data_IF_366095302216
#
_entry.id   IF_366095302216
#
_cell.length_a   1.000
_cell.length_b   1.000
_cell.length_c   1.000
_cell.angle_alpha   90.00
_cell.angle_beta   90.00
_cell.angle_gamma   90.00
#
_symmetry.space_group_name_H-M   'P 1'
#
loop_
_entity.id
_entity.type
_entity.pdbx_description
1 polymer ?
#
# COMPACT_ATOMS: atom_id res chain seq x y z
N UNK A 1 -3.55 15.81 -18.36
CA UNK A 1 -3.24 14.16 -18.27
C UNK A 1 -4.11 14.11 -19.90
N UNK A 2 -3.20 13.89 -20.55
CA UNK A 2 -3.60 13.59 -21.99
C UNK A 2 -4.79 12.34 -22.50
N UNK A 3 -5.75 12.35 -23.09
CA UNK A 3 -6.47 11.38 -23.86
C UNK A 3 -6.04 9.84 -23.88
N UNK A 4 -4.53 9.81 -24.73
CA UNK A 4 -3.60 8.98 -24.50
C UNK A 4 -3.60 7.62 -23.27
N UNK A 5 -3.41 7.87 -22.49
CA UNK A 5 -3.04 7.24 -21.30
C UNK A 5 -4.28 6.63 -21.00
N UNK A 6 -5.14 7.06 -20.92
CA UNK A 6 -6.54 6.69 -20.33
C UNK A 6 -6.97 5.53 -21.41
N UNK A 7 -6.94 5.66 -22.82
CA UNK A 7 -6.84 4.11 -23.31
C UNK A 7 -6.13 3.04 -23.51
N UNK A 8 -4.96 3.44 -23.22
CA UNK A 8 -3.50 2.62 -22.43
C UNK A 8 -4.29 1.45 -20.84
N UNK A 9 -4.69 2.18 -20.57
CA UNK A 9 -5.43 1.25 -18.93
C UNK A 9 -6.52 0.46 -19.46
N UNK A 10 -7.49 1.24 -20.13
CA UNK A 10 -8.81 0.59 -20.42
C UNK A 10 -8.14 -0.88 -21.06
N UNK A 11 -7.20 -0.56 -22.34
CA UNK A 11 -6.63 -1.40 -22.79
C UNK A 11 -6.11 -2.73 -21.86
N UNK A 12 -5.42 -2.46 -21.14
CA UNK A 12 -5.10 -2.87 -20.21
C UNK A 12 -6.02 -3.80 -19.40
N UNK A 13 -6.84 -3.32 -18.65
CA UNK A 13 -8.26 -3.90 -18.36
C UNK A 13 -8.87 -4.98 -19.07
N UNK A 14 -9.58 -4.44 -20.16
CA UNK A 14 -9.45 -5.74 -21.27
C UNK A 14 -9.09 -6.97 -21.36
N UNK A 15 -7.33 -6.69 -21.24
CA UNK A 15 -6.62 -7.62 -21.70
C UNK A 15 -6.64 -8.81 -20.34
N UNK A 16 -7.07 -8.15 -18.83
CA UNK A 16 -7.21 -9.02 -18.02
C UNK A 16 -8.36 -9.54 -17.65
N UNK A 17 -9.17 -9.03 -18.23
CA UNK A 17 -10.65 -9.56 -18.28
C UNK A 17 -10.79 -10.93 -18.89
N UNK A 18 -9.94 -10.66 -19.84
CA UNK A 18 -9.95 -11.79 -21.05
C UNK A 18 -9.24 -12.51 -20.95
N UNK A 19 -8.08 -12.39 -19.39
CA UNK A 19 -7.26 -13.72 -18.70
C UNK A 19 -8.42 -14.68 -18.51
N UNK A 20 -7.09 -16.00 -18.61
CA UNK A 20 -8.24 -16.67 -17.32
C UNK A 20 -7.57 -16.83 -16.00
N UNK A 21 -6.37 -16.00 -16.03
CA UNK A 21 -5.97 -15.42 -14.28
C UNK A 21 -6.65 -14.59 -13.63
N UNK A 22 -6.23 -14.57 -12.14
CA UNK A 22 -6.80 -13.18 -11.42
C UNK A 22 -5.60 -12.71 -11.34
N UNK A 23 -5.17 -11.47 -10.83
CA UNK A 23 -4.45 -10.57 -11.00
C UNK A 23 -4.43 -9.67 -9.75
N UNK A 24 -3.15 -9.69 -8.76
CA UNK A 24 -3.47 -8.40 -7.94
C UNK A 24 -2.39 -7.27 -8.23
N UNK A 25 -3.19 -5.43 -7.82
CA UNK A 25 -2.32 -4.90 -7.99
C UNK A 25 -1.91 -4.00 -7.12
N UNK A 26 -0.67 -3.97 -6.37
CA UNK A 26 -0.49 -3.35 -5.16
C UNK A 26 0.20 -1.79 -5.34
N UNK A 27 -0.93 -0.51 -5.33
CA UNK A 27 -0.31 0.60 -5.31
C UNK A 27 0.63 1.51 -3.67
N UNK A 28 1.77 1.41 -4.07
CA UNK A 28 2.29 1.83 -2.69
C UNK A 28 1.76 3.37 -2.48
N UNK A 29 2.46 4.38 -1.86
CA UNK A 29 2.12 5.28 -1.72
C UNK A 29 1.10 6.57 -2.22
N UNK A 30 0.17 6.09 -2.43
CA UNK A 30 -1.60 6.20 -3.30
C UNK A 30 -1.74 7.26 -2.41
N UNK A 31 -1.39 7.80 -1.36
CA UNK A 31 -1.64 9.33 -0.48
C UNK A 31 -1.68 10.09 -1.56
N UNK A 32 -0.55 10.29 -2.82
CA UNK A 32 0.34 10.93 -3.83
C UNK A 32 -0.35 11.40 -4.29
N UNK A 33 -1.51 11.01 -4.76
CA UNK A 33 -2.41 10.65 -6.47
C UNK A 33 -3.42 11.53 -6.00
N UNK A 34 -4.03 12.38 -7.10
CA UNK A 34 -5.08 13.34 -7.00
C UNK A 34 -6.56 12.69 -7.81
N UNK A 35 -7.71 13.11 -7.32
CA UNK A 35 -8.63 12.58 -7.82
C UNK A 35 -8.95 12.52 -9.53
N UNK A 36 -7.99 12.84 -10.20
CA UNK A 36 -8.02 12.11 -12.43
C UNK A 36 -7.32 11.04 -11.28
N UNK A 37 -6.31 10.86 -10.78
CA UNK A 37 -5.45 9.46 -11.11
C UNK A 37 -6.03 8.20 -10.54
N UNK A 38 -6.96 9.11 -9.55
CA UNK A 38 -8.07 7.82 -8.74
C UNK A 38 -9.10 7.57 -9.67
N UNK A 39 -9.64 8.44 -10.32
CA UNK A 39 -10.77 7.97 -11.67
C UNK A 39 -10.25 7.13 -12.48
N UNK A 40 -8.58 7.28 -12.87
CA UNK A 40 -7.99 6.28 -14.01
C UNK A 40 -7.99 4.97 -13.28
N UNK A 41 -7.75 4.62 -11.90
CA UNK A 41 -7.54 3.66 -11.34
C UNK A 41 -8.89 2.73 -11.39
N UNK A 42 -10.16 3.69 -10.73
CA UNK A 42 -11.52 2.67 -10.56
C UNK A 42 -11.74 2.25 -12.42
N UNK A 43 -11.81 2.86 -13.45
CA UNK A 43 -11.61 2.85 -14.97
C UNK A 43 -10.81 1.35 -14.72
N UNK A 44 -9.58 1.30 -14.70
CA UNK A 44 -8.78 0.01 -14.93
C UNK A 44 -9.69 -1.19 -14.00
N UNK A 45 -9.74 -0.59 -12.67
CA UNK A 45 -10.77 -1.69 -12.06
C UNK A 45 -11.85 -2.29 -12.71
N UNK A 46 -12.69 -1.48 -12.83
CA UNK A 46 -14.02 -1.76 -13.61
C UNK A 46 -14.29 -2.25 -15.41
N UNK A 47 -13.12 -2.25 -15.96
CA UNK A 47 -12.81 -2.31 -17.22
C UNK A 47 -11.82 -4.12 -16.98
N UNK A 48 -11.45 -4.39 -15.99
CA UNK A 48 -11.00 -5.77 -15.28
C UNK A 48 -12.48 -7.19 -15.43
N UNK A 49 -13.24 -6.17 -15.05
CA UNK A 49 -14.52 -7.76 -15.05
C UNK A 49 -14.83 -8.32 -13.64
N UNK A 50 -13.73 -8.07 -12.69
CA UNK A 50 -13.83 -8.49 -11.08
C UNK A 50 -12.46 -9.46 -11.41
N UNK A 51 -11.70 -9.71 -12.22
CA UNK A 51 -10.22 -10.40 -12.80
C UNK A 51 -9.09 -9.54 -12.23
N UNK A 52 -9.35 -8.37 -11.59
CA UNK A 52 -8.45 -7.74 -10.73
C UNK A 52 -8.91 -7.24 -9.27
N UNK A 53 -7.82 -7.37 -8.41
CA UNK A 53 -8.18 -7.42 -7.12
C UNK A 53 -6.98 -6.21 -7.14
N UNK A 54 -7.32 -5.29 -6.03
CA UNK A 54 -6.59 -4.08 -5.88
C UNK A 54 -6.15 -3.74 -4.46
N UNK A 55 -5.01 -3.72 -3.91
CA UNK A 55 -4.65 -2.91 -2.34
C UNK A 55 -3.75 -1.47 -3.01
N UNK A 56 -4.54 -0.70 -2.29
CA UNK A 56 -4.19 1.04 -1.69
C UNK A 56 -3.20 1.14 -0.88
N UNK A 57 -1.83 1.03 -0.82
CA UNK A 57 -1.56 1.37 0.49
C UNK A 57 -0.69 2.88 0.35
N UNK A 58 -1.25 3.19 1.18
CA UNK A 58 -0.81 4.85 1.80
C UNK A 58 -1.01 5.17 3.22
N UNK A 59 -0.92 6.55 3.50
CA UNK A 59 -0.57 7.30 5.26
C UNK A 59 -2.01 7.13 5.54
N UNK A 60 -2.12 7.80 6.40
CA UNK A 60 -3.55 7.31 7.52
C UNK A 60 -4.51 8.27 6.81
N UNK A 61 -3.87 9.54 6.58
CA UNK A 61 -4.34 10.56 6.02
C UNK A 61 -4.98 10.68 4.45
N UNK A 62 -5.28 9.16 3.72
CA UNK A 62 -5.48 8.89 2.69
C UNK A 62 -6.79 8.80 2.67
N UNK A 63 -7.30 8.18 3.85
CA UNK A 63 -8.76 7.75 4.16
C UNK A 63 -9.40 9.01 4.69
N UNK A 64 -9.21 9.88 5.29
CA UNK A 64 -9.91 11.21 5.55
C UNK A 64 -9.75 12.07 4.40
N UNK A 65 -8.92 11.73 3.51
CA UNK A 65 -8.91 12.68 1.96
C UNK A 65 -9.98 12.30 0.92
N UNK A 66 -10.15 10.34 0.97
CA UNK A 66 -10.82 10.06 -0.01
C UNK A 66 -12.49 10.68 0.61
N UNK A 67 -12.62 10.45 1.74
CA UNK A 67 -14.01 10.71 2.39
C UNK A 67 -14.36 12.53 2.31
N UNK A 68 -13.15 13.17 2.32
CA UNK A 68 -13.32 14.74 1.96
C UNK A 68 -14.15 14.81 0.40
N UNK A 69 -12.87 13.84 -0.69
CA UNK A 69 -13.70 13.86 -1.93
C UNK A 69 -15.00 13.50 -2.24
N UNK A 70 -15.10 11.90 -1.84
CA UNK A 70 -16.57 11.85 -1.67
C UNK A 70 -18.00 12.75 -1.23
N UNK A 71 -17.49 13.85 -0.63
CA UNK A 71 -18.33 14.68 -0.25
C UNK A 71 -18.44 16.07 -0.45
N UNK A 72 -17.37 16.11 -1.99
CA UNK A 72 -17.58 17.17 -2.65
C UNK A 72 -17.72 17.40 -3.88
N UNK A 73 -19.13 18.41 -4.44
CA UNK A 73 -19.33 18.14 -5.51
C UNK A 73 -18.58 18.69 -6.69
N UNK A 74 -17.57 18.61 -6.89
CA UNK A 74 -16.01 19.05 -7.90
C UNK A 74 -15.63 18.17 -7.68
N UNK A 75 -15.75 16.65 -6.96
CA UNK A 75 -14.76 15.85 -7.14
C UNK A 75 -15.62 14.78 -7.81
N UNK A 76 -16.25 14.60 -9.36
CA UNK A 76 -17.11 14.25 -9.88
C UNK A 76 -16.65 12.16 -9.86
N UNK A 77 -17.35 11.70 -9.80
CA UNK A 77 -16.80 9.96 -9.55
C UNK A 77 -16.31 9.16 -8.11
N UNK A 78 -15.84 10.51 -7.33
CA UNK A 78 -15.16 10.10 -5.90
C UNK A 78 -15.49 9.23 -5.21
N UNK A 79 -17.73 9.41 -5.35
CA UNK A 79 -18.18 8.97 -4.48
C UNK A 79 -18.28 7.33 -4.69
N UNK A 80 -18.36 6.90 -6.13
CA UNK A 80 -18.57 5.84 -6.68
C UNK A 80 -17.43 4.61 -6.23
N UNK A 81 -16.15 5.43 -6.18
CA UNK A 81 -15.08 5.27 -6.44
C UNK A 81 -14.70 4.94 -4.68
N UNK A 82 -15.68 5.72 -3.90
CA UNK A 82 -15.13 5.34 -2.40
C UNK A 82 -16.11 4.29 -1.69
N UNK A 83 -17.25 4.05 -2.82
CA UNK A 83 -18.28 2.35 -2.33
C UNK A 83 -17.16 1.36 -2.88
N UNK A 84 -16.86 1.68 -4.00
CA UNK A 84 -16.23 0.26 -4.22
C UNK A 84 -14.68 -0.08 -3.21
N UNK A 85 -14.71 0.47 -2.64
CA UNK A 85 -13.32 0.33 -1.28
C UNK A 85 -14.29 -0.83 -0.10
N UNK A 86 -14.14 -2.13 -0.51
CA UNK A 86 -14.61 -2.85 0.40
C UNK A 86 -14.02 -3.16 1.56
N UNK A 87 -13.21 -2.95 2.14
CA UNK A 87 -11.80 -2.76 3.21
C UNK A 87 -11.00 -1.79 3.46
N UNK A 88 -10.96 -1.20 4.70
CA UNK A 88 -10.05 -0.02 5.17
C UNK A 88 -8.96 -1.19 6.13
N UNK A 89 -7.95 -1.66 6.07
CA UNK A 89 -7.35 -2.07 6.99
C UNK A 89 -6.16 -0.61 7.21
N UNK A 90 -6.26 -0.31 8.53
CA UNK A 90 -5.29 0.07 9.05
C UNK A 90 -3.96 -0.66 9.75
N UNK A 91 -2.94 -0.31 9.30
CA UNK A 91 -1.80 -0.97 10.28
C UNK A 91 -1.32 -0.38 11.28
N UNK A 92 -1.23 -1.05 12.57
CA UNK A 92 -0.56 -0.75 14.23
C UNK A 92 1.09 -0.52 13.88
N UNK A 93 1.33 0.09 14.72
CA UNK A 93 3.05 -0.11 14.91
C UNK A 93 3.30 -0.79 15.92
N UNK A 94 4.23 -1.70 15.27
CA UNK A 94 4.82 -2.85 16.02
C UNK A 94 5.05 -2.89 17.70
N UNK A 95 4.80 -3.62 18.10
CA UNK A 95 4.84 -3.78 19.34
C UNK A 95 6.54 -4.04 19.98
N UNK A 96 6.95 -3.82 20.83
CA UNK A 96 8.54 -4.31 21.27
C UNK A 96 8.71 -5.74 20.98
N UNK A 97 7.27 -6.81 21.74
CA UNK A 97 7.76 -7.97 21.30
C UNK A 97 7.93 -8.32 19.84
N UNK A 98 6.83 -7.87 18.53
CA UNK A 98 7.48 -7.81 17.50
C UNK A 98 8.93 -7.60 16.80
N UNK A 99 9.04 -6.12 17.23
CA UNK A 99 10.29 -6.05 16.48
C UNK A 99 11.31 -6.96 17.30
N UNK A 100 11.73 -7.31 18.37
CA UNK A 100 12.24 -8.40 18.46
C UNK A 100 12.46 -9.69 18.45
N UNK A 101 11.33 -10.33 18.21
CA UNK A 101 11.36 -11.34 17.08
C UNK A 101 11.60 -11.35 15.63
N UNK A 102 11.20 -10.35 14.79
CA UNK A 102 11.53 -9.99 13.75
C UNK A 102 13.52 -9.54 13.60
N UNK A 103 14.12 -9.06 14.35
CA UNK A 103 15.55 -9.07 14.51
C UNK A 103 16.22 -9.75 14.86
N UNK A 104 15.47 -11.23 15.35
CA UNK A 104 16.16 -12.51 15.81
C UNK A 104 16.12 -13.50 14.84
N UNK A 105 14.64 -13.03 14.07
CA UNK A 105 14.44 -14.18 12.44
C UNK A 105 15.20 -13.50 11.39
N UNK A 106 15.91 -12.49 11.81
CA UNK A 106 16.95 -11.87 10.80
C UNK A 106 18.27 -12.61 11.35
N UNK A 107 18.48 -13.29 12.22
CA UNK A 107 19.69 -12.73 12.63
C UNK A 107 20.45 -12.71 13.86
N UNK A 108 19.95 -11.82 14.35
CA UNK A 108 20.70 -10.90 15.52
C UNK A 108 20.15 -11.85 16.83
N UNK A 109 21.54 -11.69 17.44
CA UNK A 109 21.79 -12.55 19.23
C UNK A 109 20.29 -11.91 19.87
N UNK A 110 19.35 -12.98 20.78
CA UNK A 110 18.33 -12.80 21.55
C UNK A 110 18.78 -11.43 22.13
N UNK A 111 20.30 -10.89 23.12
CA UNK A 111 20.28 -10.40 23.86
C UNK A 111 20.61 -8.72 23.05
N UNK A 112 21.19 -8.74 21.66
CA UNK A 112 21.24 -7.07 20.83
C UNK A 112 20.18 -7.05 20.30
N UNK A 113 18.79 -7.87 20.22
CA UNK A 113 17.89 -8.16 19.69
C UNK A 113 16.50 -7.27 20.76
N UNK A 114 16.44 -7.67 21.98
CA UNK A 114 16.20 -7.34 23.24
C UNK A 114 16.52 -5.74 23.02
N UNK A 115 18.01 -5.19 22.71
CA UNK A 115 18.04 -4.01 22.86
C UNK A 115 17.74 -2.93 21.59
N UNK A 116 17.92 -3.42 20.58
CA UNK A 116 17.38 -3.01 19.28
C UNK A 116 15.88 -2.91 19.30
N UNK A 117 15.27 -3.64 19.97
CA UNK A 117 13.60 -3.53 19.98
C UNK A 117 13.40 -2.54 21.06
N UNK A 118 13.83 -2.16 22.07
CA UNK A 118 13.53 -0.96 22.70
C UNK A 118 13.85 0.34 22.46
N UNK A 119 14.92 0.33 21.11
CA UNK A 119 15.23 1.72 20.61
C UNK A 119 14.85 2.09 19.66
N UNK A 120 13.85 1.13 19.00
CA UNK A 120 13.31 1.53 17.20
C UNK A 120 11.30 0.85 17.74
N UNK A 121 10.70 1.93 16.63
CA UNK A 121 9.26 1.72 16.76
C UNK A 121 8.65 1.36 15.81
N UNK A 122 9.31 1.06 14.28
CA UNK A 122 8.91 0.73 13.42
C UNK A 122 9.87 -0.43 12.92
N UNK A 123 9.41 -1.01 11.94
CA UNK A 123 10.01 -2.26 10.71
C UNK A 123 11.10 -1.15 10.21
N UNK A 124 10.77 0.08 9.86
CA UNK A 124 11.82 0.33 8.66
C UNK A 124 13.35 0.79 9.46
N UNK A 125 13.53 1.69 10.69
CA UNK A 125 14.32 1.88 11.93
C UNK A 125 14.70 0.74 11.85
N UNK A 126 14.43 -0.20 12.49
CA UNK A 126 14.31 -2.02 12.93
C UNK A 126 15.99 -2.39 11.87
N UNK A 127 15.31 -2.00 10.58
CA UNK A 127 15.71 -3.26 9.17
C UNK A 127 17.18 -2.23 9.01
N UNK A 128 17.34 -1.34 9.60
CA UNK A 128 18.64 -0.38 9.25
C UNK A 128 19.26 -0.87 10.23
N UNK A 129 19.11 -0.80 11.84
CA UNK A 129 19.73 -1.28 13.10
C UNK A 129 20.15 -2.47 12.92
N UNK A 130 19.31 -3.78 12.64
CA UNK A 130 19.51 -4.93 12.42
C UNK A 130 21.13 -5.21 11.47
N UNK A 131 20.74 -4.69 10.01
CA UNK A 131 21.70 -4.50 9.10
C UNK A 131 23.40 -3.67 9.54
N UNK A 132 23.15 -2.91 10.50
CA UNK A 132 24.09 -2.32 11.58
C UNK A 132 24.80 -3.41 12.34
N UNK A 133 24.09 -4.71 12.99
CA UNK A 133 24.39 -5.22 14.11
C UNK A 133 24.77 -6.29 13.60
N UNK A 134 24.11 -6.64 12.05
CA UNK A 134 24.99 -7.61 11.69
C UNK A 134 26.21 -7.50 10.92
N UNK A 135 26.67 -6.27 10.29
CA UNK A 135 28.12 -6.21 9.91
C UNK A 135 29.08 -6.28 10.93
N UNK A 136 28.35 -5.91 12.28
CA UNK A 136 29.53 -5.67 13.78
C UNK A 136 29.85 -6.94 14.20
N UNK A 137 28.86 -8.08 13.63
CA UNK A 137 28.50 -9.49 14.29
C UNK A 137 29.44 -10.51 13.44
N UNK A 138 29.80 -9.49 12.14
CA UNK A 138 30.63 -10.55 11.09
C UNK A 138 32.37 -10.01 10.77
N UNK A 139 32.60 -9.23 11.99
CA UNK A 139 33.56 -8.53 11.79
C UNK A 139 34.72 -9.43 13.28
#
# INVERSE_FOLDING_TARGET
WGHSNFQTLRKIGKKIAGSPHSYLLIIDEVSRLNPSCMRTIQDLYEASEGRLSMVLAGTPLFKNRMERWKDKNNAVGMAELYSRIGLWAALNPPVAAELKDVAVANGVTDDAAKQIARQHKDYRTLTTAVKKQKFVDNL
#
